data_IF_442597058373
#
_entry.id   IF_442597058373
#
_cell.length_a   1.000
_cell.length_b   1.000
_cell.length_c   1.000
_cell.angle_alpha   90.00
_cell.angle_beta   90.00
_cell.angle_gamma   90.00
#
_symmetry.space_group_name_H-M   'P 1'
#
loop_
_entity.id
_entity.type
_entity.pdbx_description
1 polymer ?
#
# COMPACT_ATOMS: atom_id res chain seq x y z
N UNK A 1 9.17 9.49 2.06
CA UNK A 1 7.59 8.81 2.76
C UNK A 1 7.38 8.04 2.04
N UNK A 2 6.64 6.72 2.64
CA UNK A 2 6.50 5.30 1.91
C UNK A 2 4.97 5.45 1.63
N UNK A 3 4.45 4.71 1.06
CA UNK A 3 3.33 4.47 0.69
C UNK A 3 2.70 2.94 0.93
N UNK A 4 2.48 2.16 1.70
CA UNK A 4 1.41 0.93 2.22
C UNK A 4 0.35 0.88 1.47
N UNK A 5 0.22 0.26 0.36
CA UNK A 5 -0.89 -0.52 -0.10
C UNK A 5 -1.66 -1.48 -0.36
N UNK A 6 -2.56 -1.63 0.33
CA UNK A 6 -2.87 -3.33 0.67
C UNK A 6 -4.04 -4.18 -0.77
N UNK A 7 -3.61 -4.94 -1.09
CA UNK A 7 -3.82 -5.62 -2.03
C UNK A 7 -4.82 -7.07 -1.87
N UNK A 8 -5.36 -7.70 -2.77
CA UNK A 8 -6.06 -9.00 -2.26
C UNK A 8 -5.08 -10.08 -2.67
N UNK A 9 -3.57 -9.55 -3.40
CA UNK A 9 -2.94 -10.42 -3.80
C UNK A 9 -1.30 -10.07 -2.76
N UNK A 10 -1.48 -9.16 -2.09
CA UNK A 10 -0.41 -9.02 -1.11
C UNK A 10 0.24 -7.72 -0.69
N UNK A 11 0.84 -7.32 -0.63
CA UNK A 11 1.04 -5.91 0.47
C UNK A 11 2.27 -5.25 -0.76
N UNK A 12 1.63 -4.00 -1.37
CA UNK A 12 2.48 -3.19 -1.66
C UNK A 12 3.41 -1.82 -1.31
N UNK A 13 4.33 -1.98 -1.32
CA UNK A 13 5.39 -0.33 -0.97
C UNK A 13 5.55 0.19 -1.83
N UNK A 14 5.24 1.51 -1.73
CA UNK A 14 5.69 2.74 -2.96
C UNK A 14 6.41 3.71 -2.44
N UNK A 15 7.58 4.09 -2.66
CA UNK A 15 7.96 5.23 -2.84
C UNK A 15 7.77 6.38 -3.28
N UNK A 16 7.09 7.76 -2.25
CA UNK A 16 6.23 8.58 -3.13
C UNK A 16 7.39 10.04 -3.24
N UNK A 17 7.71 10.27 -4.51
CA UNK A 17 8.70 11.03 -5.02
C UNK A 17 8.31 12.81 -4.93
N UNK A 18 7.35 12.90 -4.87
CA UNK A 18 7.28 13.91 -4.48
C UNK A 18 6.01 14.41 -3.35
N UNK A 19 6.72 14.56 -2.34
CA UNK A 19 5.44 14.80 -1.70
C UNK A 19 4.40 15.76 -1.47
N UNK A 20 5.35 17.39 -2.57
CA UNK A 20 4.28 18.03 -2.74
C UNK A 20 3.01 18.75 -2.89
N UNK A 21 2.84 16.92 -3.86
CA UNK A 21 1.69 16.74 -4.61
C UNK A 21 0.73 16.02 -3.74
N UNK A 22 1.11 15.65 -2.91
CA UNK A 22 0.43 15.76 -1.71
C UNK A 22 -0.58 16.36 -1.14
N UNK A 23 0.26 17.44 -0.88
CA UNK A 23 -0.52 18.75 -0.05
C UNK A 23 -1.45 19.44 -1.46
N UNK A 24 -1.15 19.11 -2.70
CA UNK A 24 -1.98 19.85 -3.67
C UNK A 24 -2.95 18.73 -4.47
N UNK A 25 -3.93 18.18 -3.39
CA UNK A 25 -5.11 17.79 -3.38
C UNK A 25 -5.77 17.58 -4.54
N UNK A 26 -6.29 19.02 -5.14
CA UNK A 26 -7.17 19.45 -5.49
C UNK A 26 -7.01 18.72 -7.23
N UNK A 27 -5.02 18.93 -7.70
CA UNK A 27 -4.31 18.18 -8.71
C UNK A 27 -4.29 16.87 -9.00
N UNK A 28 -4.11 16.25 -7.99
CA UNK A 28 -3.45 14.85 -7.25
C UNK A 28 -3.74 13.55 -8.28
N UNK A 29 -5.00 13.84 -8.51
CA UNK A 29 -6.33 13.25 -9.60
C UNK A 29 -5.20 13.40 -11.07
N UNK A 30 -4.51 14.59 -11.26
CA UNK A 30 -3.94 14.74 -12.79
C UNK A 30 -2.52 13.74 -12.92
N UNK A 31 -1.68 13.40 -12.16
CA UNK A 31 -0.75 12.63 -11.62
C UNK A 31 -1.16 11.04 -12.35
N UNK A 32 -2.51 10.83 -11.80
CA UNK A 32 -2.69 9.43 -12.21
C UNK A 32 -3.86 9.19 -13.48
N UNK A 33 -3.39 10.36 -14.07
CA UNK A 33 -4.55 9.87 -16.02
C UNK A 33 -3.78 9.41 -16.66
N UNK A 34 -2.34 9.20 -16.63
CA UNK A 34 -1.26 8.31 -17.50
C UNK A 34 -0.51 7.34 -16.60
N UNK A 35 -0.48 6.27 -17.20
CA UNK A 35 0.56 5.46 -16.30
C UNK A 35 1.94 5.66 -16.30
N UNK A 36 2.48 6.52 -16.98
CA UNK A 36 4.00 7.38 -16.88
C UNK A 36 3.98 8.36 -15.79
N UNK A 37 3.00 9.25 -15.74
CA UNK A 37 3.01 10.45 -14.50
C UNK A 37 2.64 9.72 -13.53
N UNK A 38 1.98 8.42 -13.07
CA UNK A 38 1.84 7.52 -12.25
C UNK A 38 2.72 6.86 -11.69
N UNK A 39 3.67 6.19 -12.35
CA UNK A 39 5.08 5.53 -12.08
C UNK A 39 6.30 6.48 -12.16
N UNK A 40 6.00 8.05 -12.37
CA UNK A 40 7.45 8.99 -12.03
C UNK A 40 6.69 9.12 -10.30
N UNK A 41 5.57 9.61 -9.89
CA UNK A 41 4.90 9.76 -8.90
C UNK A 41 5.35 9.11 -7.90
N UNK A 42 4.83 7.75 -8.18
CA UNK A 42 5.15 6.79 -7.19
C UNK A 42 6.26 5.32 -7.86
N UNK A 43 6.93 5.45 -7.07
CA UNK A 43 7.27 4.33 -7.41
C UNK A 43 7.88 2.88 -6.71
N UNK A 44 7.52 1.88 -7.21
CA UNK A 44 7.38 0.85 -6.14
C UNK A 44 8.83 0.40 -5.53
N UNK A 45 8.37 -0.21 -4.17
CA UNK A 45 9.88 -0.48 -3.91
C UNK A 45 9.80 -2.04 -3.19
N UNK A 46 8.70 -2.06 -2.92
CA UNK A 46 8.44 -3.79 -2.48
C UNK A 46 7.13 -4.36 -2.65
N UNK A 47 7.04 -5.22 -3.32
CA UNK A 47 5.78 -6.02 -3.74
C UNK A 47 5.92 -7.44 -2.80
N UNK A 48 5.16 -7.42 -1.61
CA UNK A 48 5.06 -8.78 -0.97
C UNK A 48 3.35 -9.95 -0.94
N UNK A 49 3.96 -10.50 -2.55
CA UNK A 49 2.74 -11.39 -2.93
C UNK A 49 2.28 -12.47 -1.67
N UNK A 50 0.69 -12.84 -1.29
CA UNK A 50 0.71 -14.20 -0.81
C UNK A 50 1.19 -15.22 -1.39
N UNK A 51 1.26 -16.01 -0.21
CA UNK A 51 1.71 -17.14 -1.22
C UNK A 51 0.76 -18.24 -1.45
N UNK A 52 -0.22 -18.19 -0.55
CA UNK A 52 -1.65 -18.78 -1.00
C UNK A 52 -3.12 -17.67 -0.57
N UNK A 53 -3.99 -18.52 -0.88
CA UNK A 53 -5.66 -18.13 -0.30
C UNK A 53 -5.62 -18.00 1.35
N UNK A 54 -5.21 -18.69 2.38
CA UNK A 54 -5.02 -18.83 3.43
C UNK A 54 -4.65 -17.60 4.25
N UNK A 55 -3.42 -17.16 4.07
CA UNK A 55 -2.74 -16.13 4.15
C UNK A 55 -2.75 -14.69 4.03
N UNK A 56 -3.93 -14.79 2.72
CA UNK A 56 -4.45 -13.78 1.97
C UNK A 56 -5.59 -13.34 2.64
N UNK A 57 -6.84 -14.79 3.19
CA UNK A 57 -7.42 -14.06 4.40
C UNK A 57 -7.23 -13.72 5.51
N UNK A 58 -6.40 -14.47 6.22
CA UNK A 58 -5.85 -14.07 7.59
C UNK A 58 -5.42 -12.70 7.58
N UNK A 59 -4.99 -12.33 5.97
CA UNK A 59 -4.25 -10.78 5.85
C UNK A 59 -5.68 -9.98 5.92
N UNK A 60 -6.70 -10.18 5.25
CA UNK A 60 -7.94 -9.60 5.04
C UNK A 60 -8.66 -9.23 6.39
N UNK A 61 -8.87 -10.36 7.02
CA UNK A 61 -9.72 -10.51 8.66
C UNK A 61 -8.42 -9.45 9.52
N UNK A 62 -7.58 -9.64 9.45
CA UNK A 62 -6.75 -8.60 10.52
C UNK A 62 -6.50 -7.15 10.15
N UNK A 63 -6.25 -6.81 8.33
CA UNK A 63 -7.09 -5.10 8.14
C UNK A 63 -8.16 -4.97 8.47
N UNK A 64 -9.68 -6.16 8.30
CA UNK A 64 -10.77 -5.44 8.90
C UNK A 64 -10.64 -5.04 10.08
N UNK A 65 -9.35 -6.35 10.94
CA UNK A 65 -9.95 -5.85 12.49
C UNK A 65 -8.84 -4.91 12.93
N UNK A 66 -8.52 -4.12 12.51
CA UNK A 66 -6.78 -2.89 12.40
C UNK A 66 -6.34 -3.29 12.95
N UNK A 67 -5.78 -4.73 12.40
CA UNK A 67 -4.68 -5.70 13.34
C UNK A 67 -3.04 -5.61 12.25
N UNK A 68 -2.19 -5.82 12.56
CA UNK A 68 -1.29 -6.12 12.15
C UNK A 68 -1.25 -7.86 11.25
N UNK A 69 -1.14 -8.42 10.16
CA UNK A 69 -0.65 -9.46 9.90
C UNK A 69 0.48 -9.69 10.21
N UNK A 70 1.24 -11.58 10.32
CA UNK A 70 2.33 -12.23 10.02
C UNK A 70 2.51 -11.56 9.05
N UNK A 71 2.49 -11.43 8.14
CA UNK A 71 2.81 -11.30 6.39
C UNK A 71 3.25 -9.27 6.50
N UNK A 72 2.36 -8.85 7.19
CA UNK A 72 2.72 -7.34 7.14
C UNK A 72 3.71 -6.78 8.23
N UNK A 73 4.06 -7.90 9.09
CA UNK A 73 4.87 -7.57 10.39
C UNK A 73 5.84 -8.19 9.61
N UNK A 74 6.13 -9.04 8.67
CA UNK A 74 7.54 -9.49 7.96
C UNK A 74 8.07 -8.23 7.07
N UNK A 75 6.79 -7.84 6.43
CA UNK A 75 7.24 -6.69 5.60
C UNK A 75 7.99 -5.59 6.04
N UNK A 76 7.45 -5.24 7.53
CA UNK A 76 7.75 -3.66 7.91
C UNK A 76 8.66 -3.99 8.12
N UNK A 77 9.40 -5.08 9.26
CA UNK A 77 10.78 -5.32 9.50
C UNK A 77 11.96 -4.75 8.64
N UNK A 78 11.34 -5.62 7.33
CA UNK A 78 12.49 -5.32 6.12
C UNK A 78 12.52 -4.13 5.56
N UNK A 79 11.17 -3.59 5.91
CA UNK A 79 11.19 -1.98 5.73
C UNK A 79 12.16 -1.21 6.28
N UNK A 80 11.75 -1.25 7.61
CA UNK A 80 12.52 -0.28 8.98
C UNK A 80 13.81 -0.98 9.37
N UNK A 81 14.48 -2.38 8.93
CA UNK A 81 15.71 -2.56 9.13
C UNK A 81 16.38 -1.88 7.34
N UNK A 82 15.96 -1.25 5.99
CA UNK A 82 16.43 -1.23 5.21
C UNK A 82 16.25 0.34 5.13
N UNK A 83 14.99 1.23 5.49
CA UNK A 83 15.33 2.60 4.74
C UNK A 83 14.68 3.29 6.28
N UNK A 84 15.87 3.95 6.52
CA UNK A 84 15.88 4.40 7.96
C UNK A 84 14.81 5.76 8.10
N UNK A 85 14.05 5.41 9.01
CA UNK A 85 13.11 6.53 9.65
C UNK A 85 12.45 7.43 8.55
N UNK A 86 11.26 6.64 7.50
CA UNK A 86 10.46 7.73 6.52
C UNK A 86 9.32 7.30 7.40
N UNK A 87 8.30 8.82 7.45
CA UNK A 87 6.99 8.55 7.45
C UNK A 87 6.24 7.66 6.44
N UNK A 88 5.58 6.78 6.93
CA UNK A 88 4.34 5.50 6.14
C UNK A 88 3.14 6.24 6.17
N UNK A 89 2.62 6.55 5.09
CA UNK A 89 1.37 6.79 4.53
C UNK A 89 0.33 5.45 4.24
N UNK A 90 -0.76 5.57 5.42
CA UNK A 90 -1.18 4.13 5.24
C UNK A 90 -2.84 4.17 5.23
N UNK A 91 -3.81 3.54 4.56
CA UNK A 91 -4.89 3.88 4.43
C UNK A 91 -6.26 3.55 5.87
N UNK A 92 -5.97 3.10 6.57
CA UNK A 92 -6.43 2.97 7.94
C UNK A 92 -5.65 3.42 9.06
N UNK A 93 -6.46 4.35 9.83
CA UNK A 93 -5.56 5.06 11.42
C UNK A 93 -5.43 3.94 12.52
N UNK A 94 -6.17 2.57 12.57
CA UNK A 94 -6.02 1.61 13.55
C UNK A 94 -4.65 0.74 13.45
N UNK A 95 -4.84 0.72 11.71
CA UNK A 95 -3.19 0.25 11.46
C UNK A 95 -2.09 0.92 11.52
N UNK A 96 -2.19 2.48 11.36
CA UNK A 96 -1.26 3.19 11.61
C UNK A 96 -0.86 3.00 12.83
N UNK A 97 -1.49 3.01 14.17
CA UNK A 97 -1.36 3.50 15.13
C UNK A 97 -0.57 1.77 15.40
N UNK A 98 -0.93 0.75 14.97
CA UNK A 98 -0.52 -0.94 15.52
C UNK A 98 0.59 -0.87 14.97
N UNK A 99 1.13 0.04 13.67
CA UNK A 99 2.58 0.02 12.88
C UNK A 99 3.22 0.79 13.77
N UNK A 100 2.78 2.03 14.07
CA UNK A 100 3.46 3.31 14.82
C UNK A 100 4.07 2.08 16.71
N UNK A 101 3.50 2.37 17.27
CA UNK A 101 3.69 1.34 18.26
C UNK A 101 4.57 0.17 18.48
N UNK A 102 4.26 -0.60 17.41
CA UNK A 102 5.43 -2.20 17.09
C UNK A 102 6.61 -1.79 16.51
N UNK A 103 7.03 -0.35 16.01
CA UNK A 103 8.09 -0.34 14.47
C UNK A 103 8.47 1.19 14.74
N UNK A 104 7.94 1.69 15.78
CA UNK A 104 8.18 3.51 16.19
C UNK A 104 8.25 4.03 14.62
N UNK A 105 7.48 3.77 14.03
CA UNK A 105 7.42 4.51 12.66
C UNK A 105 6.27 5.40 12.57
N UNK A 106 6.47 6.59 12.35
CA UNK A 106 5.45 7.47 11.68
C UNK A 106 4.26 7.17 10.65
N UNK A 107 3.18 6.86 11.24
CA UNK A 107 2.14 6.64 10.05
C UNK A 107 1.53 7.94 9.80
N UNK A 108 0.82 8.15 8.37
CA UNK A 108 0.34 9.27 8.24
C UNK A 108 -0.97 8.94 7.48
N UNK A 109 -2.24 9.32 8.27
CA UNK A 109 -3.56 9.05 7.70
C UNK A 109 -4.15 9.80 7.82
N UNK A 110 -4.62 10.77 6.00
CA UNK A 110 -5.37 11.90 5.89
C UNK A 110 -6.34 11.74 5.05
N UNK A 111 -6.95 12.57 4.76
CA UNK A 111 -7.73 12.52 3.43
C UNK A 111 -7.02 12.60 2.03
N UNK A 112 -5.68 13.31 1.99
CA UNK A 112 -4.93 13.65 1.25
C UNK A 112 -4.37 11.97 0.62
N UNK A 113 -3.83 11.37 1.50
CA UNK A 113 -3.69 9.85 1.68
C UNK A 113 -4.55 8.95 1.02
N UNK A 114 -6.16 9.18 1.47
CA UNK A 114 -6.92 8.58 1.02
C UNK A 114 -7.41 8.88 -0.67
N UNK A 115 -7.06 10.11 -1.23
CA UNK A 115 -6.98 10.72 -2.75
C UNK A 115 -5.83 9.80 -3.66
N UNK A 116 -4.44 9.94 -2.50
CA UNK A 116 -3.23 9.20 -3.17
C UNK A 116 -3.65 7.58 -3.00
N UNK A 117 -4.23 6.76 -2.61
CA UNK A 117 -4.86 5.48 -2.33
C UNK A 117 -5.89 4.74 -3.47
N UNK A 118 -6.88 6.40 -3.83
CA UNK A 118 -7.21 6.22 -4.91
C UNK A 118 -6.78 6.37 -6.38
N UNK A 119 -5.84 7.37 -6.74
CA UNK A 119 -4.71 7.15 -7.59
C UNK A 119 -4.02 5.73 -7.64
N UNK A 120 -4.08 5.09 -6.44
CA UNK A 120 -2.88 4.13 -6.63
C UNK A 120 -3.92 3.22 -7.25
N UNK A 121 -4.98 2.73 -6.77
CA UNK A 121 -5.80 2.09 -7.33
C UNK A 121 -6.39 1.79 -8.37
N UNK A 122 -6.88 3.00 -9.31
CA UNK A 122 -7.17 3.47 -10.75
C UNK A 122 -5.91 2.91 -11.53
N UNK A 123 -4.78 2.96 -11.33
CA UNK A 123 -3.46 2.66 -11.94
C UNK A 123 -2.70 1.52 -11.50
N UNK A 124 -3.23 0.59 -10.57
CA UNK A 124 -2.87 -0.70 -9.85
C UNK A 124 -2.13 -1.51 -10.94
N UNK A 125 -2.59 -1.92 -12.21
CA UNK A 125 -1.77 -2.93 -12.85
C UNK A 125 -1.04 -2.25 -13.21
N UNK A 126 -0.42 -1.03 -13.69
CA UNK A 126 0.96 -0.74 -14.39
C UNK A 126 2.17 0.17 -13.08
N UNK A 127 1.03 0.03 -11.99
CA UNK A 127 1.89 0.67 -10.76
C UNK A 127 2.69 -1.00 -10.21
N UNK A 128 1.97 -2.10 -10.16
CA UNK A 128 2.45 -3.08 -9.41
C UNK A 128 2.42 -4.33 -10.70
N UNK A 129 3.99 -3.96 -10.58
CA UNK A 129 4.64 -5.02 -12.03
C UNK A 129 5.23 -6.34 -11.29
N UNK A 130 4.87 -7.41 -12.05
CA UNK A 130 5.13 -8.66 -11.64
C UNK A 130 4.23 -9.18 -11.31
N UNK A 131 2.79 -8.74 -10.93
CA UNK A 131 1.37 -9.83 -11.09
C UNK A 131 0.67 -9.34 -12.44
N UNK A 132 0.11 -10.54 -13.00
CA UNK A 132 -0.93 -10.84 -14.13
C UNK A 132 -1.96 -9.90 -13.57
N UNK A 133 -2.76 -9.35 -13.88
CA UNK A 133 -4.30 -8.37 -13.45
C UNK A 133 -5.45 -10.02 -12.94
N UNK A 134 -5.16 -10.92 -14.54
CA UNK A 134 -5.77 -11.92 -14.18
C UNK A 134 -5.41 -12.79 -12.37
N UNK A 135 -4.76 -12.90 -12.33
CA UNK A 135 -4.14 -13.33 -11.22
C UNK A 135 -4.41 -12.30 -10.12
N UNK A 136 -4.56 -11.09 -10.24
CA UNK A 136 -5.02 -10.41 -8.78
C UNK A 136 -6.64 -10.55 -8.84
N UNK A 137 -7.61 -10.95 -9.90
CA UNK A 137 -8.74 -10.60 -10.02
C UNK A 137 -9.31 -12.13 -9.67
N UNK A 138 -8.56 -13.10 -9.76
CA UNK A 138 -9.03 -14.55 -9.13
C UNK A 138 -8.37 -14.35 -7.90
N UNK A 139 -7.38 -14.00 -7.09
CA UNK A 139 -7.41 -13.25 -5.61
C UNK A 139 -8.52 -12.83 -4.98
N UNK A 140 -8.30 -11.46 -5.59
CA UNK A 140 -9.88 -11.13 -5.21
C UNK A 140 -11.37 -11.64 -5.41
N UNK A 141 -11.87 -12.36 -6.10
CA UNK A 141 -12.93 -13.17 -6.24
C UNK A 141 -12.84 -14.24 -5.19
N UNK A 142 -11.68 -14.94 -5.22
CA UNK A 142 -11.31 -16.14 -3.71
C UNK A 142 -11.89 -15.34 -2.38
N UNK A 143 -10.87 -14.42 -2.40
CA UNK A 143 -11.32 -13.45 -0.89
C UNK A 143 -12.70 -13.32 -0.94
N UNK A 144 -13.28 -12.64 -2.02
CA UNK A 144 -14.87 -12.03 -1.74
C UNK A 144 -16.23 -13.25 -1.35
N UNK A 145 -15.48 -14.62 -1.71
CA UNK A 145 -16.77 -15.78 -1.24
C UNK A 145 -16.29 -16.52 -0.21
#
# INVERSE_FOLDING_TARGET
MLVLFETAAGYAVFKLQDEKKLRETENLFKEFETPEKATKLLKLKHFKKFNDTTEALASATALVEGKMSKALKKLMKKLVDKECQEELAVADAKLGSAIKEKFNLNCVYNSNVHELMRGIRSKMNNLITGLPEKEMSAMALGLAH
#
